data_IF_627397978702
#
_entry.id   IF_627397978702
#
_cell.length_a   1.000
_cell.length_b   1.000
_cell.length_c   1.000
_cell.angle_alpha   90.00
_cell.angle_beta   90.00
_cell.angle_gamma   90.00
#
_symmetry.space_group_name_H-M   'P 1'
#
loop_
_entity.id
_entity.type
_entity.pdbx_description
1 polymer ?
#
# COMPACT_ATOMS: atom_id res chain seq x y z
N UNK A 1 29.15 -14.06 -21.70
CA UNK A 1 28.17 -13.35 -22.36
C UNK A 1 27.03 -14.13 -22.48
N UNK A 2 27.26 -15.18 -23.33
CA UNK A 2 26.46 -16.44 -23.60
C UNK A 2 26.00 -17.01 -21.94
N UNK A 3 26.85 -17.56 -21.43
CA UNK A 3 26.98 -17.97 -19.65
C UNK A 3 25.49 -16.85 -18.77
N UNK A 4 25.94 -15.95 -19.53
CA UNK A 4 25.50 -14.42 -18.37
C UNK A 4 23.73 -14.58 -18.81
N UNK A 5 23.59 -14.97 -19.74
CA UNK A 5 21.93 -14.69 -20.23
C UNK A 5 21.11 -16.10 -20.24
N UNK A 6 21.84 -16.86 -19.95
CA UNK A 6 21.01 -18.28 -19.57
C UNK A 6 20.66 -18.45 -18.22
N UNK A 7 21.74 -17.62 -17.43
CA UNK A 7 21.34 -17.46 -16.06
C UNK A 7 20.40 -16.73 -15.53
N UNK A 8 20.58 -15.94 -16.63
CA UNK A 8 19.30 -14.78 -16.24
C UNK A 8 17.39 -15.41 -16.56
N UNK A 9 17.56 -16.07 -17.62
CA UNK A 9 16.43 -17.09 -17.90
C UNK A 9 16.11 -17.60 -16.76
N UNK A 10 16.50 -18.85 -16.10
CA UNK A 10 16.48 -19.18 -15.28
C UNK A 10 15.88 -18.42 -13.85
N UNK A 11 16.34 -17.53 -13.47
CA UNK A 11 15.79 -16.45 -12.51
C UNK A 11 14.22 -15.98 -12.56
N UNK A 12 14.15 -15.57 -14.00
CA UNK A 12 12.81 -15.60 -14.29
C UNK A 12 11.36 -16.02 -14.09
N UNK A 13 12.26 -17.90 -14.75
CA UNK A 13 11.05 -18.64 -14.60
C UNK A 13 10.68 -19.20 -13.00
N UNK A 14 11.29 -18.81 -11.96
CA UNK A 14 10.96 -18.82 -10.37
C UNK A 14 9.92 -18.06 -9.65
N UNK A 15 9.18 -17.01 -10.35
CA UNK A 15 8.55 -15.86 -10.19
C UNK A 15 7.70 -16.53 -8.88
N UNK A 16 8.25 -16.43 -7.72
CA UNK A 16 7.37 -16.50 -6.21
C UNK A 16 7.98 -14.93 -5.81
N UNK A 17 8.89 -14.31 -6.27
CA UNK A 17 9.09 -12.95 -5.75
C UNK A 17 9.88 -12.69 -6.86
N UNK A 18 9.67 -11.42 -6.87
CA UNK A 18 11.09 -10.68 -7.89
C UNK A 18 11.79 -9.81 -6.40
N UNK A 19 13.32 -10.44 -6.91
CA UNK A 19 14.44 -10.02 -6.03
C UNK A 19 14.68 -8.32 -6.23
N UNK A 20 15.15 -7.61 -5.42
CA UNK A 20 15.58 -5.96 -5.07
C UNK A 20 16.16 -5.95 -6.83
N UNK A 21 17.10 -6.52 -7.22
CA UNK A 21 17.49 -6.37 -8.39
C UNK A 21 16.27 -5.91 -9.71
N UNK A 22 15.54 -6.91 -9.87
CA UNK A 22 14.10 -6.71 -10.77
C UNK A 22 13.03 -5.86 -9.92
N UNK A 23 12.61 -5.44 -8.80
CA UNK A 23 11.79 -4.61 -8.26
C UNK A 23 12.86 -3.26 -8.45
N UNK A 24 13.72 -2.78 -8.61
CA UNK A 24 14.64 -1.65 -8.83
C UNK A 24 14.60 -1.51 -10.14
N UNK A 25 14.61 -2.49 -10.18
CA UNK A 25 14.59 -2.02 -12.20
C UNK A 25 13.07 -1.89 -12.71
N UNK A 26 11.95 -2.37 -12.22
CA UNK A 26 10.75 -1.83 -12.30
C UNK A 26 10.35 -0.66 -11.57
N UNK A 27 10.77 -0.35 -10.47
CA UNK A 27 11.18 1.13 -9.88
C UNK A 27 11.34 1.92 -10.55
N UNK A 28 12.55 1.88 -10.99
CA UNK A 28 13.01 2.83 -12.40
C UNK A 28 12.17 3.15 -13.35
N UNK A 29 11.68 1.89 -13.74
CA UNK A 29 10.57 1.90 -15.02
C UNK A 29 9.44 2.80 -14.71
N UNK A 30 9.12 2.58 -13.45
CA UNK A 30 7.66 3.13 -12.72
C UNK A 30 8.35 5.01 -12.50
N UNK A 31 9.03 5.23 -12.04
CA UNK A 31 9.87 6.27 -11.93
C UNK A 31 10.27 7.14 -13.40
N UNK A 32 10.43 6.42 -14.21
CA UNK A 32 10.55 6.68 -16.01
C UNK A 32 9.03 7.63 -16.78
N UNK A 33 8.07 6.51 -15.97
CA UNK A 33 6.59 6.47 -16.35
C UNK A 33 5.71 7.97 -15.95
N UNK A 34 6.25 7.70 -14.65
CA UNK A 34 5.01 8.75 -13.77
C UNK A 34 6.22 9.87 -13.10
N UNK A 35 7.32 9.61 -13.24
CA UNK A 35 8.08 10.96 -12.57
C UNK A 35 8.96 10.84 -11.11
N UNK A 36 9.92 11.12 -10.86
CA UNK A 36 10.17 10.98 -9.16
C UNK A 36 9.55 11.58 -8.22
N UNK A 37 8.72 12.62 -8.83
CA UNK A 37 8.08 13.43 -7.89
C UNK A 37 6.33 13.12 -7.69
N UNK A 38 5.94 12.34 -8.74
CA UNK A 38 4.50 11.54 -8.59
C UNK A 38 4.15 11.00 -7.99
N UNK A 39 5.29 9.71 -7.98
CA UNK A 39 5.04 8.73 -7.55
C UNK A 39 4.63 9.21 -5.69
N UNK A 40 5.43 9.57 -4.65
CA UNK A 40 5.50 10.20 -3.43
C UNK A 40 4.21 10.84 -3.26
N UNK A 41 3.43 11.96 -4.35
CA UNK A 41 2.77 12.77 -4.25
C UNK A 41 1.54 11.83 -4.27
N UNK A 42 0.96 11.15 -5.17
CA UNK A 42 0.29 9.97 -5.15
C UNK A 42 0.22 8.86 -3.61
N UNK A 43 1.23 8.58 -3.18
CA UNK A 43 0.86 7.60 -2.01
C UNK A 43 0.75 8.65 -1.26
N UNK A 44 1.12 9.94 -1.06
CA UNK A 44 0.61 10.96 0.35
C UNK A 44 -0.60 11.22 0.00
N UNK A 45 -1.16 11.20 -0.91
CA UNK A 45 -2.93 11.39 -1.55
C UNK A 45 -3.20 10.75 -0.99
N UNK A 46 -3.16 9.01 -1.18
CA UNK A 46 -4.05 7.72 -0.72
C UNK A 46 -3.71 7.60 0.31
N UNK A 47 -2.49 7.53 0.98
CA UNK A 47 -2.43 7.46 2.34
C UNK A 47 -2.95 8.48 3.53
N UNK A 48 -3.12 9.99 2.76
CA UNK A 48 -4.22 10.67 3.43
C UNK A 48 -5.41 10.04 3.37
N UNK A 49 -6.68 9.96 2.27
CA UNK A 49 -7.56 9.14 1.98
C UNK A 49 -7.76 7.93 2.96
N UNK A 50 -7.05 6.64 2.75
CA UNK A 50 -6.54 6.00 3.63
C UNK A 50 -6.94 6.02 5.20
N UNK A 51 -6.20 7.01 6.06
CA UNK A 51 -6.46 7.73 7.13
C UNK A 51 -7.72 8.66 7.55
N UNK A 52 -7.76 9.32 6.35
CA UNK A 52 -9.44 9.64 6.76
C UNK A 52 -10.59 8.73 6.47
N UNK A 53 -10.43 7.40 6.07
CA UNK A 53 -11.33 6.43 5.81
C UNK A 53 -11.65 5.67 7.26
N UNK A 54 -10.23 5.66 7.14
CA UNK A 54 -9.68 4.69 8.84
C UNK A 54 -10.17 5.45 9.86
N UNK A 55 -10.44 6.56 10.02
CA UNK A 55 -10.60 7.49 10.98
C UNK A 55 -12.43 7.68 11.18
N UNK A 56 -12.99 7.71 9.58
CA UNK A 56 -14.27 7.69 10.10
C UNK A 56 -15.18 6.44 9.77
N UNK A 57 -14.26 5.44 9.88
CA UNK A 57 -15.24 4.06 10.56
C UNK A 57 -14.65 3.71 11.83
N UNK A 58 -13.53 4.67 12.34
CA UNK A 58 -13.53 4.27 14.18
C UNK A 58 -14.89 5.27 14.71
N UNK A 59 -14.74 6.24 13.94
CA UNK A 59 -15.85 7.37 14.72
C UNK A 59 -17.76 6.55 14.81
N UNK A 60 -17.92 5.78 13.40
CA UNK A 60 -19.05 5.63 13.20
C UNK A 60 -19.00 3.74 14.30
N UNK A 61 -17.93 3.29 15.05
CA UNK A 61 -18.26 2.34 15.54
C UNK A 61 -18.08 2.83 17.21
N UNK A 62 -17.48 3.72 17.87
CA UNK A 62 -17.81 4.33 18.82
C UNK A 62 -18.93 5.19 18.94
N UNK A 63 -19.58 5.17 18.29
CA UNK A 63 -20.90 6.21 18.13
C UNK A 63 -22.07 4.99 18.31
N UNK A 64 -21.54 3.86 17.48
CA UNK A 64 -22.57 2.58 18.56
C UNK A 64 -22.37 1.95 19.61
N UNK A 65 -21.58 2.24 20.13
CA UNK A 65 -21.24 1.50 21.60
C UNK A 65 -21.51 2.91 22.83
N UNK A 66 -21.22 3.96 22.20
CA UNK A 66 -22.00 4.81 23.54
C UNK A 66 -23.42 5.03 23.53
N UNK A 67 -24.59 4.63 22.27
CA UNK A 67 -25.54 4.82 22.64
C UNK A 67 -26.32 3.59 23.40
N UNK A 68 -25.53 2.59 23.82
CA UNK A 68 -25.68 1.48 24.78
C UNK A 68 -25.46 2.02 26.37
N UNK A 69 -24.78 2.97 26.75
CA UNK A 69 -24.95 3.39 27.82
C UNK A 69 -25.37 4.58 28.58
N UNK A 70 -26.48 4.13 29.01
CA UNK A 70 -27.37 5.41 30.24
C UNK A 70 -28.04 6.13 29.50
N UNK A 71 -29.31 6.81 29.65
CA UNK A 71 -29.61 6.91 31.31
C UNK A 71 -31.03 5.83 31.91
N UNK A 72 -31.24 4.93 32.27
CA UNK A 72 -32.15 4.90 33.00
C UNK A 72 -31.23 3.98 34.75
N UNK A 73 -31.74 5.48 35.00
CA UNK A 73 -31.95 5.45 37.03
C UNK A 73 -32.37 6.89 37.24
N UNK A 74 -33.51 6.54 37.01
CA UNK A 74 -34.47 7.75 38.10
C UNK A 74 -36.29 7.16 38.07
N UNK A 75 -36.96 6.22 37.97
CA UNK A 75 -38.07 6.42 38.78
C UNK A 75 -38.58 5.35 40.01
#
# INVERSE_FOLDING_TARGET
MLMMSMFMESAVLAFGFPGLPELMIVLVIALVLFGGAKLPSLMRNLGRSANEFKRGMAETVDEEEEETKSPSEKA
#
